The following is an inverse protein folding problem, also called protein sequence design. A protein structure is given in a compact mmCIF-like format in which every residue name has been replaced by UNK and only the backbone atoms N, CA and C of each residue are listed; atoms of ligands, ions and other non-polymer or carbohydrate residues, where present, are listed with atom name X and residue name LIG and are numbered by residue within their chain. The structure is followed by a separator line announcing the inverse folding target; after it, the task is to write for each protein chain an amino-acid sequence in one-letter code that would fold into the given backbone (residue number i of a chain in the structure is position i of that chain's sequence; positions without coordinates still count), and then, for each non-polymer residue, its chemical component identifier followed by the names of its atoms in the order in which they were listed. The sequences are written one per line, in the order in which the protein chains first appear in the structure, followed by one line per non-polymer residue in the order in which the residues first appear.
data_IF_070503560108
#
_entry.id   IF_070503560108
#
_cell.length_a   1.000
_cell.length_b   1.000
_cell.length_c   1.000
_cell.angle_alpha   90.00
_cell.angle_beta   90.00
_cell.angle_gamma   90.00
#
_symmetry.space_group_name_H-M   'P 1'
#
loop_
_entity.id
_entity.type
_entity.pdbx_description
1 polymer ?
#
# COMPACT_ATOMS: atom_id res chain seq x y z
N UNK A 1 -2.99 12.85 8.31
CA UNK A 1 -3.61 11.77 8.97
C UNK A 1 -3.86 10.41 8.57
N UNK A 2 -3.11 9.53 9.25
CA UNK A 2 -3.96 7.99 8.46
C UNK A 2 -4.77 7.58 9.73
N UNK A 3 -5.65 6.22 9.33
CA UNK A 3 -6.58 5.74 9.95
C UNK A 3 -6.08 4.00 11.09
N UNK A 4 -6.24 4.10 12.21
CA UNK A 4 -5.53 3.33 13.29
C UNK A 4 -6.62 2.80 13.76
N UNK A 5 -7.36 1.30 13.15
CA UNK A 5 -7.99 0.59 13.86
C UNK A 5 -7.59 0.34 15.07
N UNK A 6 -8.25 -0.35 16.29
CA UNK A 6 -8.81 -0.39 17.36
C UNK A 6 -8.71 -2.02 17.80
N UNK A 7 -7.93 -2.55 18.20
CA UNK A 7 -8.48 -4.32 18.50
C UNK A 7 -8.29 -4.26 20.04
N UNK A 8 -9.49 -5.03 20.37
CA UNK A 8 -10.01 -5.80 21.47
C UNK A 8 -9.68 -7.30 21.67
N UNK A 9 -8.57 -7.54 21.99
CA UNK A 9 -8.60 -9.08 22.59
C UNK A 9 -9.04 -10.05 23.45
N UNK A 10 -9.94 -10.83 23.00
CA UNK A 10 -11.11 -11.42 23.40
C UNK A 10 -11.06 -12.85 23.20
N UNK A 11 -11.32 -13.92 23.83
CA UNK A 11 -11.31 -15.33 23.93
C UNK A 11 -11.79 -16.08 22.28
N UNK A 12 -12.32 -15.19 21.92
CA UNK A 12 -12.66 -15.31 20.21
C UNK A 12 -12.04 -15.12 19.44
N UNK A 13 -10.71 -14.58 19.67
CA UNK A 13 -9.46 -13.46 19.30
C UNK A 13 -9.89 -12.56 18.65
N UNK A 14 -8.78 -11.66 18.16
CA UNK A 14 -8.80 -10.42 17.98
C UNK A 14 -10.24 -10.03 17.29
N UNK A 15 -10.77 -8.92 18.01
CA UNK A 15 -11.57 -7.93 17.25
C UNK A 15 -11.64 -6.64 16.80
N UNK A 16 -11.63 -6.04 15.62
CA UNK A 16 -11.73 -4.50 15.39
C UNK A 16 -13.07 -4.23 16.41
N UNK A 17 -12.68 -3.24 17.19
CA UNK A 17 -14.02 -2.23 17.49
C UNK A 17 -13.83 -1.15 17.19
N UNK A 18 -15.04 -0.29 17.43
CA UNK A 18 -14.84 1.16 17.35
C UNK A 18 -15.12 1.80 18.56
N UNK A 19 -14.69 3.32 18.78
CA UNK A 19 -14.21 4.18 17.43
C UNK A 19 -13.08 3.66 16.88
N UNK A 20 -12.88 3.42 15.85
CA UNK A 20 -11.26 3.45 15.47
C UNK A 20 -10.90 4.94 15.48
N UNK A 21 -9.66 5.16 15.85
CA UNK A 21 -8.32 6.31 16.39
C UNK A 21 -7.65 6.36 14.79
N UNK A 22 -6.95 7.68 14.92
CA UNK A 22 -6.53 8.64 14.07
C UNK A 22 -4.79 8.58 14.56
N UNK A 23 -3.84 8.20 13.29
CA UNK A 23 -2.48 8.32 13.88
C UNK A 23 -2.22 10.12 13.69
N UNK A 24 -1.16 10.70 14.80
CA UNK A 24 -1.40 12.26 14.95
C UNK A 24 0.08 11.97 13.88
N UNK A 25 0.85 11.20 13.30
CA UNK A 25 1.86 11.54 12.71
C UNK A 25 1.64 11.35 11.31
N UNK A 26 2.17 12.30 10.19
CA UNK A 26 1.48 11.97 9.30
C UNK A 26 2.26 10.97 8.22
N UNK A 27 1.58 10.89 6.95
CA UNK A 27 1.90 9.60 6.18
C UNK A 27 2.04 8.34 7.01
N UNK A 28 1.35 7.99 7.62
CA UNK A 28 1.61 6.67 8.71
C UNK A 28 0.05 6.00 9.00
N UNK A 29 0.11 4.94 9.34
CA UNK A 29 -0.61 4.21 9.89
C UNK A 29 -0.46 3.52 10.99
N UNK A 30 -2.21 3.39 11.58
CA UNK A 30 -1.72 2.89 13.12
C UNK A 30 -2.47 1.86 13.45
N UNK A 31 -2.25 1.14 14.31
CA UNK A 31 -2.61 -0.20 14.96
C UNK A 31 -2.91 0.11 16.78
N UNK A 32 -3.86 0.28 17.13
CA UNK A 32 -4.18 0.16 18.76
C UNK A 32 -4.93 -0.73 19.22
N UNK A 33 -4.21 -1.59 20.28
CA UNK A 33 -4.48 -2.29 21.07
C UNK A 33 -5.20 -2.16 22.53
N UNK A 34 -6.50 -2.90 22.44
CA UNK A 34 -6.91 -1.99 24.06
C UNK A 34 -6.23 -3.18 25.28
N UNK A 35 -6.18 -3.00 26.38
CA UNK A 35 -6.26 -3.81 27.79
C UNK A 35 -6.40 -5.01 27.43
N UNK A 36 -5.77 -6.23 27.39
CA UNK A 36 -5.15 -7.14 27.86
C UNK A 36 -4.27 -8.07 28.70
N UNK A 37 -4.71 -9.45 28.95
CA UNK A 37 -3.57 -10.13 29.79
C UNK A 37 -2.53 -10.98 28.87
N UNK A 38 -1.39 -10.60 28.82
CA UNK A 38 -0.48 -10.87 28.02
C UNK A 38 -0.06 -12.69 28.16
N UNK A 39 0.09 -13.19 29.66
CA UNK A 39 -0.36 -14.13 29.71
C UNK A 39 -0.92 -15.53 28.98
N UNK A 40 -2.69 -14.44 28.88
CA UNK A 40 -3.13 -15.45 28.53
C UNK A 40 -3.81 -15.29 27.10
N UNK A 41 -3.06 -14.64 26.41
CA UNK A 41 -3.21 -14.02 25.18
C UNK A 41 -1.76 -13.85 24.48
N UNK A 42 -1.18 -15.11 24.80
CA UNK A 42 0.51 -15.24 24.56
C UNK A 42 0.58 -15.09 23.16
N UNK A 43 -0.24 -15.74 22.38
CA UNK A 43 -0.12 -16.13 20.69
C UNK A 43 -0.37 -15.03 19.60
N UNK A 44 -0.83 -13.32 20.33
CA UNK A 44 -1.36 -12.85 19.81
C UNK A 44 -0.51 -11.76 19.07
N UNK A 45 -0.60 -11.23 17.68
CA UNK A 45 0.44 -10.58 16.75
C UNK A 45 -0.66 -9.58 16.14
N UNK A 46 0.28 -8.69 15.78
CA UNK A 46 -0.08 -7.23 15.28
C UNK A 46 1.21 -7.31 14.22
N UNK A 47 0.71 -7.05 12.34
CA UNK A 47 1.31 -6.49 11.40
C UNK A 47 0.47 -6.43 10.35
N UNK A 48 1.20 -6.26 9.57
CA UNK A 48 0.90 -5.75 8.16
C UNK A 48 1.52 -6.89 6.88
N UNK A 49 0.32 -7.33 5.82
CA UNK A 49 0.82 -8.19 4.70
C UNK A 49 0.18 -7.47 3.67
N UNK A 50 0.77 -8.12 2.32
CA UNK A 50 0.45 -7.89 0.98
C UNK A 50 -0.21 -8.71 0.16
N UNK A 51 -0.83 -8.83 -0.62
CA UNK A 51 -1.48 -9.69 -1.49
C UNK A 51 -0.45 -10.59 -2.33
N UNK A 52 -0.44 -11.64 -2.28
CA UNK A 52 0.22 -12.56 -3.04
C UNK A 52 -0.60 -12.23 -4.81
N UNK A 53 0.11 -13.42 -5.91
CA UNK A 53 -0.33 -13.63 -7.14
C UNK A 53 -2.03 -14.48 -7.04
N UNK A 54 -2.27 -15.09 -5.98
CA UNK A 54 -2.86 -15.77 -6.08
C UNK A 54 -4.55 -14.83 -5.25
N UNK A 55 -4.19 -13.92 -4.85
CA UNK A 55 -5.09 -12.61 -3.98
C UNK A 55 -5.14 -12.96 -2.66
N UNK A 56 -4.34 -13.57 -2.07
CA UNK A 56 -5.06 -13.86 -0.64
C UNK A 56 -3.69 -13.11 0.56
N UNK A 57 -3.76 -12.65 1.47
CA UNK A 57 -2.83 -11.31 2.38
C UNK A 57 -1.93 -12.66 2.93
N UNK A 58 -0.69 -12.32 2.79
CA UNK A 58 0.64 -12.61 3.24
C UNK A 58 1.34 -11.46 4.23
N UNK A 59 1.94 -12.37 5.22
CA UNK A 59 2.44 -11.33 6.20
C UNK A 59 3.43 -10.85 5.54
N UNK A 60 3.79 -9.42 5.86
CA UNK A 60 5.32 -8.89 5.64
C UNK A 60 5.96 -8.58 6.98
N UNK A 61 5.33 -7.89 7.70
CA UNK A 61 6.38 -7.97 8.85
C UNK A 61 5.20 -7.88 10.24
N UNK A 62 5.43 -9.05 10.86
CA UNK A 62 4.73 -9.48 12.33
C UNK A 62 5.13 -9.16 13.44
N UNK A 63 4.90 -8.85 14.54
CA UNK A 63 5.22 -8.61 15.81
C UNK A 63 4.58 -9.22 16.82
N UNK A 64 5.02 -9.56 18.26
CA UNK A 64 4.03 -9.88 19.16
C UNK A 64 3.47 -8.28 19.29
N UNK A 65 1.82 -8.65 19.84
CA UNK A 65 0.72 -7.46 20.58
C UNK A 65 1.53 -7.52 21.85
N UNK A 66 0.95 -6.10 22.03
CA UNK A 66 1.67 -5.67 23.90
C UNK A 66 0.24 -4.84 24.13
N UNK A 67 -0.24 -5.01 25.51
CA UNK A 67 -1.61 -4.61 26.08
C UNK A 67 -0.98 -3.19 25.83
N UNK A 68 -2.44 -2.46 25.68
CA UNK A 68 -2.17 -0.92 25.80
C UNK A 68 -1.16 -0.18 25.10
N UNK A 69 -1.15 -0.60 23.62
CA UNK A 69 -0.33 0.11 22.69
C UNK A 69 -0.50 0.27 21.57
N UNK A 70 -0.28 1.36 21.22
CA UNK A 70 -0.65 2.12 19.68
C UNK A 70 0.87 2.11 18.93
N UNK A 71 1.12 1.33 17.80
CA UNK A 71 1.81 0.66 16.93
C UNK A 71 2.06 1.59 15.71
N UNK A 72 2.38 2.89 15.13
CA UNK A 72 2.79 3.48 14.03
C UNK A 72 3.90 2.77 13.13
N UNK A 73 3.35 2.76 11.92
CA UNK A 73 3.65 2.03 10.48
C UNK A 73 4.06 3.01 9.76
N UNK A 74 4.97 4.07 9.57
CA UNK A 74 5.62 4.95 8.96
C UNK A 74 6.02 4.22 7.42
N UNK A 75 5.12 4.03 6.54
CA UNK A 75 6.07 3.61 5.46
C UNK A 75 7.50 4.78 4.97
N UNK A 76 8.38 4.29 4.98
CA UNK A 76 9.60 4.92 4.45
C UNK A 76 9.29 4.69 3.10
N UNK A 77 9.06 6.16 2.44
CA UNK A 77 8.90 6.28 0.74
C UNK A 77 10.22 6.15 -0.13
N UNK A 78 10.83 4.91 0.21
CA UNK A 78 12.02 4.56 -0.68
C UNK A 78 11.37 2.94 -0.78
N UNK A 79 12.37 2.95 -2.07
CA UNK A 79 12.00 1.95 -3.06
C UNK A 79 13.33 1.45 -3.61
N UNK A 80 13.59 -0.21 -3.71
CA UNK A 80 14.47 -0.65 -4.37
C UNK A 80 13.87 -1.18 -5.65
N UNK A 81 15.08 -0.67 -6.65
CA UNK A 81 14.68 -1.62 -8.25
C UNK A 81 15.91 -2.50 -8.42
N UNK A 82 15.61 -3.53 -8.34
CA UNK A 82 16.82 -4.62 -9.21
C UNK A 82 16.00 -5.80 -9.69
N UNK A 83 16.94 -6.71 -10.51
CA UNK A 83 16.52 -8.06 -11.04
C UNK A 83 16.79 -8.98 -10.15
N UNK A 84 16.15 -9.96 -10.33
CA UNK A 84 16.40 -11.57 -9.18
C UNK A 84 15.23 -12.27 -9.77
N UNK A 85 15.21 -13.67 -9.19
CA UNK A 85 14.46 -14.45 -9.39
C UNK A 85 13.93 -14.75 -7.79
N UNK A 86 12.56 -14.59 -7.72
CA UNK A 86 12.49 -14.96 -5.90
C UNK A 86 11.11 -15.34 -5.88
N UNK A 87 10.31 -16.28 -4.89
CA UNK A 87 9.32 -17.11 -5.05
C UNK A 87 8.15 -16.01 -4.75
N UNK A 88 6.96 -16.26 -4.99
CA UNK A 88 5.79 -14.62 -4.57
C UNK A 88 6.05 -15.31 -3.47
N UNK A 89 5.73 -14.20 -2.49
CA UNK A 89 5.38 -13.92 -1.16
C UNK A 89 6.97 -14.21 0.32
N UNK A 90 7.82 -14.12 -0.71
CA UNK A 90 9.49 -14.06 0.30
C UNK A 90 9.97 -12.75 0.23
N UNK A 91 10.22 -12.81 1.47
CA UNK A 91 11.07 -11.57 1.72
C UNK A 91 12.51 -10.87 0.93
N UNK A 92 12.80 -9.79 0.27
CA UNK A 92 13.92 -9.86 -0.59
C UNK A 92 14.71 -9.05 0.79
N UNK A 93 16.12 -10.02 0.50
CA UNK A 93 17.00 -9.48 1.38
C UNK A 93 18.01 -8.13 0.25
N UNK A 94 17.95 -7.19 0.45
CA UNK A 94 18.23 -6.06 -0.78
C UNK A 94 20.09 -6.15 -0.37
N UNK A 95 20.39 -6.93 0.31
CA UNK A 95 21.69 -6.94 0.51
C UNK A 95 22.25 -8.13 -0.09
N UNK A 96 21.79 -9.14 -0.50
CA UNK A 96 22.41 -10.12 -1.19
C UNK A 96 21.91 -10.02 -3.22
N UNK A 97 21.11 -8.80 -3.03
CA UNK A 97 20.73 -8.04 -4.35
C UNK A 97 22.14 -7.98 -5.18
N UNK A 98 22.14 -8.13 -6.59
CA UNK A 98 23.21 -7.09 -7.66
C UNK A 98 23.30 -5.76 -7.42
N UNK A 99 23.29 -5.47 -8.52
CA UNK A 99 23.35 -4.25 -9.06
C UNK A 99 21.05 -3.29 -8.58
N UNK A 100 21.64 -3.05 -7.84
CA UNK A 100 20.53 -2.09 -7.30
C UNK A 100 20.30 -0.70 -7.17
N UNK A 101 19.17 0.22 -7.58
CA UNK A 101 19.11 1.36 -7.78
C UNK A 101 17.91 2.01 -6.52
N UNK A 102 18.19 2.75 -5.40
CA UNK A 102 17.44 3.21 -4.98
C UNK A 102 16.77 4.43 -4.97
N UNK A 103 15.45 4.77 -4.87
CA UNK A 103 14.51 5.26 -5.16
C UNK A 103 14.31 6.58 -4.06
N UNK A 104 14.57 7.38 -3.81
CA UNK A 104 14.31 8.07 -2.60
C UNK A 104 13.37 9.10 -3.14
N UNK A 105 11.97 9.11 -2.51
CA UNK A 105 11.04 10.06 -2.41
C UNK A 105 11.25 11.37 -1.76
N UNK A 106 11.98 11.14 -0.68
CA UNK A 106 11.91 12.50 0.16
C UNK A 106 12.99 13.78 -0.24
N UNK A 107 13.36 13.27 -1.49
CA UNK A 107 13.98 14.15 -2.69
C UNK A 107 13.13 14.52 -3.20
N UNK A 108 12.49 14.26 -4.30
CA UNK A 108 11.28 14.72 -5.09
C UNK A 108 10.77 15.99 -4.45
N UNK A 109 10.20 16.73 -5.54
CA UNK A 109 9.36 18.07 -5.17
C UNK A 109 7.95 17.45 -4.96
N UNK A 110 7.20 18.72 -4.04
CA UNK A 110 5.76 18.17 -4.01
C UNK A 110 4.99 17.94 -5.63
N UNK A 111 4.60 16.88 -5.81
CA UNK A 111 3.34 16.51 -6.74
C UNK A 111 4.16 15.40 -7.62
N UNK A 112 5.78 15.12 -7.60
CA UNK A 112 6.31 14.54 -8.37
C UNK A 112 6.28 12.83 -7.56
N UNK A 113 4.90 12.24 -8.51
CA UNK A 113 5.05 10.77 -7.91
C UNK A 113 5.58 9.98 -8.82
N UNK A 114 6.07 10.40 -10.05
CA UNK A 114 6.75 9.19 -10.83
C UNK A 114 8.16 9.23 -10.73
N UNK A 115 8.47 7.38 -10.19
CA UNK A 115 10.43 7.88 -10.26
C UNK A 115 10.88 7.38 -11.75
N UNK A 116 11.65 7.71 -12.47
CA UNK A 116 11.67 7.07 -14.10
C UNK A 116 13.51 5.92 -13.39
N UNK A 117 13.61 4.97 -13.85
CA UNK A 117 15.12 4.17 -14.39
C UNK A 117 15.09 3.74 -15.15
N UNK A 118 16.54 3.73 -15.52
CA UNK A 118 16.78 2.88 -17.09
C UNK A 118 17.82 1.73 -16.24
N UNK A 119 17.90 0.88 -16.73
CA UNK A 119 18.71 -0.96 -16.77
C UNK A 119 19.50 -0.59 -17.87
N UNK A 120 20.74 -0.36 -17.80
CA UNK A 120 21.72 -0.54 -18.61
C UNK A 120 22.50 -1.16 -19.27
N UNK A 121 22.80 -1.88 -20.31
CA UNK A 121 23.37 -2.81 -20.83
C UNK A 121 24.45 -3.28 -20.18
N UNK A 122 24.86 -3.02 -19.18
CA UNK A 122 26.20 -3.31 -18.35
C UNK A 122 25.60 -4.03 -16.89
N UNK A 123 24.11 -4.42 -17.29
CA UNK A 123 23.23 -4.68 -15.57
C UNK A 123 23.37 -3.40 -14.52
N UNK A 124 23.91 -2.28 -14.82
CA UNK A 124 23.85 -1.38 -13.66
C UNK A 124 22.30 -0.38 -14.06
N UNK A 125 22.00 0.61 -13.24
CA UNK A 125 20.63 1.65 -12.97
C UNK A 125 21.07 2.70 -13.30
N UNK A 126 20.88 3.68 -13.31
CA UNK A 126 20.44 4.86 -13.92
C UNK A 126 20.39 5.65 -12.44
N UNK A 127 20.80 6.66 -12.13
CA UNK A 127 20.13 7.39 -10.75
C UNK A 127 18.59 7.55 -11.57
N UNK A 128 17.39 7.77 -10.47
CA UNK A 128 16.02 7.68 -10.50
C UNK A 128 15.54 9.37 -10.70
N UNK A 129 15.17 9.49 -11.95
CA UNK A 129 14.53 10.81 -12.50
C UNK A 129 12.97 11.14 -12.02
N UNK A 130 12.56 12.00 -11.48
CA UNK A 130 11.31 12.31 -10.51
C UNK A 130 10.55 13.05 -11.42
N UNK A 131 9.26 12.96 -11.62
CA UNK A 131 8.44 13.03 -12.79
C UNK A 131 7.58 13.41 -12.04
N UNK A 132 6.51 14.54 -12.60
CA UNK A 132 4.90 14.61 -11.94
C UNK A 132 4.02 13.92 -13.29
N UNK A 133 3.13 13.31 -12.82
CA UNK A 133 1.71 12.41 -13.06
C UNK A 133 1.28 13.21 -14.43
N UNK A 134 1.30 11.89 -15.58
CA UNK A 134 0.53 13.20 -16.62
C UNK A 134 -0.84 13.94 -15.89
N UNK A 135 -0.74 14.83 -16.69
CA UNK A 135 -2.36 15.64 -16.28
C UNK A 135 -3.68 14.68 -16.78
N UNK A 136 -4.88 14.52 -16.07
CA UNK A 136 -5.63 13.72 -16.76
C UNK A 136 -5.75 14.30 -17.97
N UNK A 137 -6.24 13.73 -18.86
CA UNK A 137 -7.01 14.19 -20.54
C UNK A 137 -8.08 14.45 -19.90
N UNK A 138 -8.26 15.99 -19.96
CA UNK A 138 -9.38 16.69 -20.18
C UNK A 138 -10.59 15.78 -20.79
N UNK A 139 -11.54 15.25 -20.06
CA UNK A 139 -12.80 14.37 -20.56
C UNK A 139 -13.28 15.57 -21.61
N UNK A 140 -13.12 15.65 -22.80
CA UNK A 140 -13.69 16.41 -23.66
C UNK A 140 -15.15 16.37 -23.41
N UNK A 141 -15.28 17.92 -23.59
CA UNK A 141 -16.65 18.12 -22.70
C UNK A 141 -17.98 17.21 -23.25
N UNK A 142 -18.44 16.83 -22.58
CA UNK A 142 -19.44 16.03 -22.57
C UNK A 142 -20.57 16.89 -23.31
N UNK A 143 -20.56 16.61 -24.52
CA UNK A 143 -22.00 16.92 -25.07
C UNK A 143 -23.55 16.81 -23.94
N UNK A 144 -23.80 17.86 -23.83
CA UNK A 144 -25.20 17.83 -22.36
C UNK A 144 -26.38 16.79 -23.26
N UNK A 145 -27.31 15.96 -23.00
CA UNK A 145 -28.20 15.22 -22.85
C UNK A 145 -28.76 16.34 -24.08
N UNK A 146 -29.33 17.13 -23.84
CA UNK A 146 -29.85 18.46 -24.83
C UNK A 146 -29.29 18.64 -26.53
N UNK A 147 -28.48 17.93 -26.36
CA UNK A 147 -27.44 18.27 -27.76
C UNK A 147 -27.48 17.09 -28.55
N UNK A 148 -27.47 15.90 -28.07
CA UNK A 148 -28.30 14.25 -28.26
C UNK A 148 -29.36 14.13 -28.37
N UNK A 149 -30.10 15.36 -29.69
CA UNK A 149 -31.19 14.75 -30.25
C UNK A 149 -32.21 13.38 -29.99
N UNK A 150 -33.05 13.13 -29.41
CA UNK A 150 -33.58 12.00 -29.27
C UNK A 150 -34.09 10.52 -29.93
N UNK A 151 -32.28 9.94 -29.82
CA UNK A 151 -32.41 8.56 -30.78
C UNK A 151 -33.08 7.55 -29.88
N UNK A 152 -33.99 6.96 -30.46
CA UNK A 152 -34.61 5.92 -30.31
C UNK A 152 -33.61 4.80 -29.69
N UNK A 153 -34.32 4.19 -28.69
CA UNK A 153 -33.30 3.14 -28.39
C UNK A 153 -33.58 1.83 -29.53
N UNK A 154 -32.14 0.92 -29.95
CA UNK A 154 -32.15 -0.12 -31.05
C UNK A 154 -33.05 -1.20 -30.43
N UNK A 155 -33.81 -1.60 -31.13
CA UNK A 155 -34.19 -3.02 -31.03
C UNK A 155 -33.40 -3.78 -30.57
N UNK A 156 -34.41 -5.04 -30.19
CA UNK A 156 -33.10 -6.40 -29.73
C UNK A 156 -34.07 -7.01 -30.58
N UNK A 157 -33.40 -8.19 -31.70
CA UNK A 157 -33.63 -9.26 -31.60
C UNK A 157 -32.85 -10.36 -31.58
N UNK A 158 -34.10 -10.89 -30.76
CA UNK A 158 -33.47 -11.93 -30.26
C UNK A 158 -33.65 -13.37 -31.48
N UNK A 159 -32.51 -14.17 -31.13
CA UNK A 159 -31.73 -15.35 -31.88
C UNK A 159 -31.20 -16.29 -31.09
#
# INVERSE_FOLDING_TARGET
PGTSPVTAIVDDGPQFVEPYKITKKDNSFGITTMPFSPDKYSTVYCGYGKYNNQNQVVPVAVWQAQPNKVYELTPVVKYYVSTGEYPPGTTVDITTLGAVSEIDFTIAKPGQTIATITRNSDGTYSTPVFNYPAKPKALGRMKNWAEMGKAEPPAIESH
#
